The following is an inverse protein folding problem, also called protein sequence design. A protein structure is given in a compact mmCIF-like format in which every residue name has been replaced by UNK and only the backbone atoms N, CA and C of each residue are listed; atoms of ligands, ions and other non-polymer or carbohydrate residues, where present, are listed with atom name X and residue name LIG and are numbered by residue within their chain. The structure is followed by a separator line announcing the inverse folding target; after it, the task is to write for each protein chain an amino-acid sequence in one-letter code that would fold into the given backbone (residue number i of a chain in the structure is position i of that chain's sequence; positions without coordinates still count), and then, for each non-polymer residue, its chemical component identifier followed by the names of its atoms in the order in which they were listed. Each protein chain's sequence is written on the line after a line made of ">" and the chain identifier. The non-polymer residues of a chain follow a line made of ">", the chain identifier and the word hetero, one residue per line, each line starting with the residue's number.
data_IF_935786372837
#
_entry.id   IF_935786372837
#
_cell.length_a   1.000
_cell.length_b   1.000
_cell.length_c   1.000
_cell.angle_alpha   90.00
_cell.angle_beta   90.00
_cell.angle_gamma   90.00
#
_symmetry.space_group_name_H-M   'P 1'
#
loop_
_entity.id
_entity.type
_entity.pdbx_description
1 polymer ?
#
# COMPACT_ATOMS: atom_id res chain seq x y z
N UNK A 1 19.83 1.91 23.27
CA UNK A 1 18.79 2.35 22.19
C UNK A 1 19.21 1.77 20.99
N UNK A 2 18.22 1.82 20.14
CA UNK A 2 18.34 0.61 18.81
C UNK A 2 18.86 1.96 17.68
N UNK A 3 19.93 2.10 17.42
CA UNK A 3 20.76 2.42 16.10
C UNK A 3 19.83 2.55 14.61
N UNK A 4 20.01 3.77 13.90
CA UNK A 4 19.10 3.03 12.09
C UNK A 4 20.11 1.90 11.43
N UNK A 5 21.20 2.06 11.92
CA UNK A 5 22.09 0.56 11.23
C UNK A 5 21.52 -0.44 11.54
N UNK A 6 21.20 -0.26 13.26
CA UNK A 6 21.03 -2.26 13.85
C UNK A 6 19.35 -2.19 12.76
N UNK A 7 18.62 -1.44 12.89
CA UNK A 7 17.35 -1.42 12.28
C UNK A 7 17.45 -1.84 10.61
N UNK A 8 18.22 -1.17 10.13
CA UNK A 8 18.24 -1.64 7.77
C UNK A 8 19.07 -2.62 8.24
N UNK A 9 20.08 -3.10 9.18
CA UNK A 9 20.58 -4.45 9.12
C UNK A 9 19.66 -5.57 9.62
N UNK A 10 18.80 -5.27 10.49
CA UNK A 10 17.78 -6.71 10.58
C UNK A 10 16.43 -6.74 9.49
N UNK A 11 15.99 -5.21 8.82
CA UNK A 11 14.97 -5.71 8.22
C UNK A 11 15.50 -5.85 6.62
N UNK A 12 16.61 -5.72 6.37
CA UNK A 12 17.63 -6.17 5.12
C UNK A 12 18.26 -7.58 5.11
N UNK A 13 18.22 -7.90 6.36
CA UNK A 13 18.85 -9.63 6.45
C UNK A 13 18.74 -10.67 5.47
N UNK A 14 19.69 -11.03 4.75
CA UNK A 14 19.66 -11.59 3.64
C UNK A 14 19.65 -11.17 1.95
N UNK A 15 19.60 -9.48 2.02
CA UNK A 15 19.40 -8.76 1.11
C UNK A 15 21.17 -8.34 0.47
N UNK A 16 21.67 -8.45 -0.44
CA UNK A 16 22.49 -7.77 -1.03
C UNK A 16 22.60 -6.07 -0.83
N UNK A 17 23.61 -5.50 -0.81
CA UNK A 17 23.64 -3.63 -0.86
C UNK A 17 23.22 -2.86 -1.68
N UNK A 18 22.74 -3.45 -3.08
CA UNK A 18 22.26 -2.75 -4.02
C UNK A 18 20.64 -3.06 -3.53
N UNK A 19 20.47 -4.07 -3.36
CA UNK A 19 18.57 -4.34 -3.30
C UNK A 19 18.24 -3.73 -1.66
N UNK A 20 19.37 -3.18 -0.73
CA UNK A 20 18.79 -2.38 0.55
C UNK A 20 19.05 -0.80 -0.07
N UNK A 21 19.96 -0.37 -1.25
CA UNK A 21 19.83 0.74 -1.35
C UNK A 21 18.61 0.91 -2.47
N UNK A 22 18.18 0.43 -2.88
CA UNK A 22 17.10 0.01 -3.71
C UNK A 22 15.44 0.54 -3.16
N UNK A 23 15.88 -0.82 -1.86
CA UNK A 23 14.88 0.18 -1.06
C UNK A 23 14.32 0.68 -0.38
N UNK A 24 15.71 1.34 0.09
CA UNK A 24 15.56 2.16 0.82
C UNK A 24 15.31 3.82 0.25
N UNK A 25 15.87 3.83 -1.50
CA UNK A 25 15.39 4.90 -2.29
C UNK A 25 14.19 4.65 -2.78
N UNK A 26 13.58 3.65 -2.83
CA UNK A 26 12.18 3.77 -3.11
C UNK A 26 11.11 4.77 -2.39
N UNK A 27 10.69 5.57 -3.23
CA UNK A 27 9.44 6.17 -2.63
C UNK A 27 8.10 5.83 -2.92
N UNK A 28 7.12 5.08 -2.07
CA UNK A 28 5.97 4.50 -2.68
C UNK A 28 4.54 5.36 -1.64
N UNK A 29 4.04 5.39 -2.49
CA UNK A 29 2.54 6.13 -1.96
C UNK A 29 1.36 4.53 -1.94
N UNK A 30 0.86 5.22 -1.01
CA UNK A 30 -0.42 4.23 -0.31
C UNK A 30 -1.88 5.31 -0.38
N UNK A 31 -2.34 5.21 -0.93
CA UNK A 31 -3.51 5.94 -1.03
C UNK A 31 -4.64 5.05 -0.69
N UNK A 32 -5.70 5.46 0.21
CA UNK A 32 -6.48 4.76 1.24
C UNK A 32 -5.84 3.89 1.98
N UNK A 33 -6.02 4.44 2.97
CA UNK A 33 -5.61 3.17 5.04
C UNK A 33 -6.33 2.52 5.25
N UNK A 34 -7.23 1.85 4.38
CA UNK A 34 -8.43 0.69 5.12
C UNK A 34 -7.85 -0.36 4.81
N UNK A 35 -8.67 -1.63 4.49
CA UNK A 35 -8.50 -3.10 4.54
C UNK A 35 -6.82 -3.59 3.57
N UNK A 36 -6.66 -3.22 2.40
CA UNK A 36 -5.73 -3.25 1.86
C UNK A 36 -5.03 -2.29 2.03
N UNK A 37 -4.60 -0.72 2.04
CA UNK A 37 -3.58 -0.09 2.24
C UNK A 37 -2.77 -0.29 3.53
N UNK A 38 -3.28 -0.42 4.52
CA UNK A 38 -2.76 -0.18 5.95
C UNK A 38 -2.25 -1.77 6.27
N UNK A 39 -2.76 -2.36 5.37
CA UNK A 39 -1.68 -3.80 5.33
C UNK A 39 -0.80 -3.63 4.49
N UNK A 40 -0.70 -3.17 3.45
CA UNK A 40 0.43 -2.96 2.52
C UNK A 40 1.46 -1.94 3.14
N UNK A 41 1.35 -0.78 4.03
CA UNK A 41 2.20 0.35 4.61
C UNK A 41 2.43 -0.41 5.20
N UNK A 42 2.20 -1.56 6.56
CA UNK A 42 2.73 -2.03 7.37
C UNK A 42 4.10 -3.30 6.26
N UNK A 43 3.66 -4.04 5.48
CA UNK A 43 4.07 -4.83 4.79
C UNK A 43 5.31 -4.10 3.76
N UNK A 44 4.81 -3.05 3.56
CA UNK A 44 6.10 -2.14 2.46
C UNK A 44 7.31 -1.83 3.82
N UNK A 45 6.81 -1.08 4.82
CA UNK A 45 8.02 -0.66 6.24
C UNK A 45 8.77 -1.87 6.94
N UNK A 46 7.63 -3.26 6.66
CA UNK A 46 8.83 -4.45 7.13
C UNK A 46 9.81 -5.01 5.89
N UNK A 47 9.79 -4.78 4.82
CA UNK A 47 10.71 -4.71 3.73
C UNK A 47 11.45 -3.56 3.15
N UNK A 48 11.59 -2.51 4.77
CA UNK A 48 12.70 -1.41 4.74
C UNK A 48 12.80 -0.46 3.77
N UNK A 49 11.02 -0.64 2.92
CA UNK A 49 11.28 0.90 2.01
C UNK A 49 11.01 2.27 2.79
N UNK A 50 12.32 2.87 2.77
CA UNK A 50 12.02 4.04 3.87
C UNK A 50 11.67 5.36 3.36
N UNK A 51 10.59 5.48 2.66
CA UNK A 51 9.99 6.79 1.67
C UNK A 51 8.44 5.66 2.04
N UNK A 52 7.90 6.48 2.71
CA UNK A 52 6.77 5.93 2.79
C UNK A 52 5.36 7.28 2.37
N UNK A 53 4.77 7.34 1.46
CA UNK A 53 3.47 8.59 1.39
C UNK A 53 2.36 8.02 2.14
N UNK A 54 1.19 8.71 2.63
CA UNK A 54 0.11 7.55 3.41
C UNK A 54 -0.72 9.15 3.30
N UNK A 55 -1.85 8.16 2.30
CA UNK A 55 -2.91 9.45 2.18
C UNK A 55 -4.21 8.65 2.61
N UNK A 56 -5.07 9.37 3.25
CA UNK A 56 -6.66 8.98 4.14
C UNK A 56 -7.38 10.46 4.75
N UNK A 57 -8.59 10.21 4.78
CA UNK A 57 -9.44 10.80 5.44
C UNK A 57 -10.22 10.55 6.31
N UNK A 58 -10.35 9.31 6.51
CA UNK A 58 -11.45 8.63 7.25
C UNK A 58 -11.09 8.54 8.77
N UNK A 59 -11.92 8.10 9.90
CA UNK A 59 -10.86 7.72 10.96
C UNK A 59 -11.41 6.18 11.28
N UNK A 60 -10.73 5.89 11.96
CA UNK A 60 -11.15 4.29 12.65
C UNK A 60 -12.16 4.29 13.46
N UNK A 61 -12.94 2.70 12.93
CA UNK A 61 -14.06 2.52 13.80
C UNK A 61 -14.26 1.42 13.93
N UNK A 62 -14.46 0.75 14.99
CA UNK A 62 -14.79 -0.90 15.15
C UNK A 62 -15.29 -1.89 14.42
N UNK A 63 -15.52 -1.94 13.62
CA UNK A 63 -16.00 -1.99 11.85
C UNK A 63 -14.64 -2.31 11.39
N UNK A 64 -14.11 -1.53 11.40
CA UNK A 64 -12.77 -1.81 10.55
C UNK A 64 -11.55 -2.77 10.92
N UNK A 65 -11.52 -3.05 12.37
CA UNK A 65 -10.87 -4.27 13.17
C UNK A 65 -10.80 -5.47 12.36
N UNK A 66 -11.82 -5.72 11.84
CA UNK A 66 -12.27 -7.10 11.14
C UNK A 66 -10.72 -7.46 10.10
N UNK A 67 -10.69 -6.30 9.20
CA UNK A 67 -9.32 -6.19 8.05
C UNK A 67 -8.58 -5.46 7.93
N UNK A 68 -8.80 -4.31 8.75
CA UNK A 68 -7.87 -3.23 9.08
C UNK A 68 -6.53 -3.44 10.05
N UNK A 69 -5.56 -2.83 9.61
CA UNK A 69 -4.50 -2.88 10.79
C UNK A 69 -4.27 -1.77 11.69
N UNK A 70 -5.26 -2.04 12.42
CA UNK A 70 -5.80 -0.89 13.43
C UNK A 70 -6.26 -1.82 14.84
N UNK A 71 -5.91 -1.03 15.83
CA UNK A 71 -6.28 -1.96 17.29
C UNK A 71 -7.27 -0.85 17.98
N UNK A 72 -7.76 -1.43 19.42
CA UNK A 72 -8.84 -0.93 19.95
C UNK A 72 -8.69 0.87 20.67
N UNK A 73 -7.52 0.87 21.03
CA UNK A 73 -7.28 2.36 21.01
C UNK A 73 -6.88 3.31 20.26
N UNK A 74 -7.10 2.51 19.09
CA UNK A 74 -7.27 3.60 17.77
C UNK A 74 -8.29 4.35 17.31
N UNK A 75 -9.06 3.23 17.55
CA UNK A 75 -10.60 4.38 17.59
C UNK A 75 -10.77 5.40 17.66
N UNK A 76 -11.18 6.20 16.60
CA UNK A 76 -12.07 7.80 16.45
C UNK A 76 -10.88 8.28 15.79
N UNK A 77 -9.67 7.80 16.47
CA UNK A 77 -8.11 8.44 15.50
C UNK A 77 -8.37 8.51 13.72
N UNK A 78 -7.58 9.37 13.52
CA UNK A 78 -7.88 9.74 12.02
C UNK A 78 -6.48 8.06 11.03
N UNK A 79 -6.89 7.45 10.30
CA UNK A 79 -6.59 6.25 10.40
C UNK A 79 -4.91 6.77 9.53
N UNK A 80 -4.65 7.83 8.90
CA UNK A 80 -3.54 8.29 8.57
C UNK A 80 -2.38 8.38 9.79
N UNK A 81 -3.11 8.91 10.96
CA UNK A 81 -2.29 9.16 11.97
C UNK A 81 -1.88 7.88 13.17
N UNK A 82 -3.36 7.31 13.07
CA UNK A 82 -2.82 5.72 13.70
C UNK A 82 -2.17 4.94 13.11
N UNK A 83 -1.83 4.82 11.80
CA UNK A 83 -1.24 4.20 11.27
C UNK A 83 0.42 4.48 11.41
N UNK A 84 0.67 5.73 11.23
CA UNK A 84 2.22 6.26 11.62
C UNK A 84 2.89 5.61 13.07
N UNK A 85 2.19 5.79 13.72
CA UNK A 85 2.30 5.37 15.29
C UNK A 85 2.71 3.91 15.18
N UNK A 86 1.77 3.07 14.43
CA UNK A 86 2.25 1.71 14.04
C UNK A 86 3.67 1.70 13.59
N UNK A 87 3.61 1.78 12.38
CA UNK A 87 4.73 2.10 11.48
C UNK A 87 6.04 2.15 12.11
N UNK A 88 6.18 3.09 12.60
CA UNK A 88 7.19 3.57 13.92
C UNK A 88 7.65 2.95 14.85
N UNK A 89 6.74 1.85 15.48
CA UNK A 89 6.82 0.57 16.20
C UNK A 89 8.12 -0.54 15.33
N UNK A 90 7.86 -0.64 14.41
CA UNK A 90 8.39 -1.59 13.09
C UNK A 90 10.05 -0.39 12.58
N UNK A 91 9.98 0.44 12.12
CA UNK A 91 10.86 1.31 12.09
C UNK A 91 10.97 2.76 12.60
N UNK A 92 11.44 3.42 13.70
CA UNK A 92 11.23 4.35 13.60
C UNK A 92 12.19 5.23 13.11
N UNK A 93 13.14 5.30 11.78
CA UNK A 93 13.86 6.15 11.04
C UNK A 93 13.02 5.74 9.94
N UNK A 94 12.03 5.44 9.36
CA UNK A 94 11.39 5.28 8.04
C UNK A 94 10.88 6.95 7.95
N UNK A 95 11.01 7.58 6.72
CA UNK A 95 10.41 8.89 6.05
C UNK A 95 9.48 8.96 6.34
N UNK A 96 8.18 8.88 6.73
CA UNK A 96 7.01 8.43 7.33
C UNK A 96 6.23 9.72 6.49
N UNK A 97 5.75 9.98 5.40
CA UNK A 97 5.29 11.56 4.82
C UNK A 97 3.55 11.50 4.59
N UNK A 98 2.79 11.84 5.86
CA UNK A 98 0.99 11.26 6.14
C UNK A 98 0.45 12.47 6.12
N UNK A 99 -0.78 12.45 5.19
CA UNK A 99 -1.56 13.46 5.39
C UNK A 99 -3.39 12.73 5.81
N UNK A 100 -3.86 13.51 6.57
CA UNK A 100 -5.15 13.93 7.07
C UNK A 100 -6.02 14.14 5.56
N UNK A 101 -6.11 13.77 4.50
CA UNK A 101 -6.77 14.09 3.23
C UNK A 101 -7.27 13.54 2.49
N UNK A 102 -8.37 13.66 1.77
CA UNK A 102 -9.04 13.46 0.50
C UNK A 102 -8.53 13.29 -0.89
N UNK A 103 -8.32 12.28 -1.61
CA UNK A 103 -7.12 12.50 -2.73
C UNK A 103 -8.23 12.99 -3.52
N UNK A 104 -7.55 13.88 -4.66
CA UNK A 104 -8.58 14.25 -5.65
C UNK A 104 -7.53 14.08 -6.83
N UNK A 105 -8.60 15.03 -8.09
CA UNK A 105 -7.75 14.67 -9.42
C UNK A 105 -6.70 15.98 -9.06
N UNK A 106 -7.31 17.25 -8.47
CA UNK A 106 -6.45 18.53 -8.71
C UNK A 106 -5.13 18.36 -7.87
N UNK A 107 -5.18 17.54 -6.18
CA UNK A 107 -4.42 17.03 -5.60
C UNK A 107 -3.17 15.79 -5.68
N UNK A 108 -3.52 15.45 -6.88
CA UNK A 108 -2.78 14.17 -7.05
C UNK A 108 -1.24 14.50 -7.81
N UNK A 109 -0.92 16.00 -8.54
CA UNK A 109 0.51 16.14 -8.66
C UNK A 109 1.27 16.88 -7.68
N UNK A 110 0.22 16.93 -6.24
CA UNK A 110 1.21 17.61 -5.65
C UNK A 110 1.97 16.60 -4.37
N UNK A 111 0.71 15.10 -4.47
CA UNK A 111 0.47 14.79 -3.62
C UNK A 111 2.01 13.46 -3.93
N UNK A 112 1.69 13.28 -5.18
CA UNK A 112 2.10 11.68 -5.72
C UNK A 112 3.70 12.25 -6.74
N UNK A 113 3.80 13.60 -6.64
CA UNK A 113 4.74 13.87 -7.73
C UNK A 113 6.06 13.32 -7.11
N UNK A 114 6.34 13.16 -6.30
CA UNK A 114 7.93 12.82 -5.82
C UNK A 114 7.86 11.02 -5.85
N UNK A 115 6.74 10.50 -6.17
CA UNK A 115 6.52 8.46 -6.17
C UNK A 115 6.91 8.32 -7.26
N UNK A 116 7.24 6.96 -7.17
CA UNK A 116 7.58 6.14 -7.81
C UNK A 116 7.03 5.24 -8.33
N UNK A 117 5.91 4.52 -7.13
CA UNK A 117 4.92 3.59 -7.01
C UNK A 117 3.94 3.89 -6.42
N UNK A 118 2.69 3.72 -6.60
CA UNK A 118 1.28 4.48 -6.34
C UNK A 118 0.45 2.97 -5.92
N UNK A 119 0.35 2.46 -4.72
CA UNK A 119 -0.49 1.14 -4.82
C UNK A 119 -1.89 1.82 -4.20
N UNK A 120 -2.68 1.63 -4.99
CA UNK A 120 -4.06 1.83 -5.13
C UNK A 120 -4.82 1.11 -3.98
N UNK A 121 -6.00 2.03 -3.08
CA UNK A 121 -6.23 1.16 -2.19
C UNK A 121 -7.72 1.39 -1.55
N UNK A 122 -8.05 2.58 -2.32
CA UNK A 122 -9.44 3.08 -2.53
C UNK A 122 -10.37 2.08 -2.45
N UNK A 123 -11.76 2.67 -1.72
CA UNK A 123 -13.04 1.38 -1.59
C UNK A 123 -14.15 2.01 -2.55
N UNK A 124 -13.94 2.53 -3.17
CA UNK A 124 -14.88 3.16 -4.04
C UNK A 124 -14.52 3.53 -5.51
N UNK A 125 -15.01 2.66 -6.70
CA UNK A 125 -14.96 2.49 -7.90
C UNK A 125 -14.97 3.78 -8.69
N UNK A 126 -15.57 5.02 -8.21
CA UNK A 126 -15.14 5.82 -8.63
C UNK A 126 -13.81 6.91 -8.48
N UNK A 127 -13.36 6.86 -7.46
CA UNK A 127 -11.86 6.97 -6.75
C UNK A 127 -10.99 6.43 -6.98
N UNK A 128 -11.07 4.86 -7.56
CA UNK A 128 -10.07 4.42 -8.33
C UNK A 128 -10.45 4.28 -9.20
N UNK A 129 -10.96 4.30 -10.16
CA UNK A 129 -10.90 5.01 -11.64
C UNK A 129 -10.21 6.43 -11.86
N UNK A 130 -10.51 7.40 -10.83
CA UNK A 130 -10.00 8.53 -11.00
C UNK A 130 -8.83 8.40 -10.67
N UNK A 131 -8.09 7.74 -9.62
CA UNK A 131 -6.53 7.70 -9.36
C UNK A 131 -5.97 7.50 -10.21
N UNK A 132 -6.54 5.86 -10.78
CA UNK A 132 -5.69 5.44 -11.91
C UNK A 132 -5.26 6.25 -12.88
N UNK A 133 -6.60 7.03 -13.54
CA UNK A 133 -6.24 7.53 -14.99
C UNK A 133 -5.61 8.63 -14.66
N UNK A 134 -5.91 9.38 -13.62
CA UNK A 134 -4.69 11.04 -13.63
C UNK A 134 -3.62 10.25 -13.46
N UNK A 135 -2.85 9.32 -12.41
CA UNK A 135 -1.98 8.67 -12.14
C UNK A 135 -0.87 9.01 -13.95
N UNK A 136 -1.56 7.34 -14.52
CA UNK A 136 -1.04 7.14 -15.85
C UNK A 136 -1.22 8.13 -16.92
N UNK A 137 -2.50 8.97 -17.03
CA UNK A 137 -2.06 10.35 -18.04
C UNK A 137 -1.01 11.27 -17.52
N UNK A 138 -0.87 11.75 -16.57
CA UNK A 138 0.22 12.94 -15.89
C UNK A 138 1.45 11.90 -16.23
N UNK A 139 1.78 10.72 -15.79
CA UNK A 139 3.70 10.68 -15.42
C UNK A 139 3.34 9.10 -16.54
N UNK A 140 4.67 9.08 -17.33
CA UNK A 140 4.82 8.39 -18.29
C UNK A 140 5.86 6.83 -17.59
N UNK A 141 6.17 7.26 -16.35
CA UNK A 141 6.75 6.09 -15.66
C UNK A 141 6.35 5.48 -14.44
N UNK A 142 6.14 6.72 -13.51
CA UNK A 142 5.20 6.09 -12.01
C UNK A 142 4.49 4.73 -12.71
N UNK A 143 4.40 3.23 -11.61
CA UNK A 143 3.72 2.15 -11.61
C UNK A 143 2.70 2.58 -10.64
N UNK A 144 1.50 2.17 -11.29
CA UNK A 144 0.08 1.83 -10.49
C UNK A 144 -0.35 0.56 -10.20
N UNK A 145 -0.36 0.00 -9.30
CA UNK A 145 -0.86 -1.30 -7.96
C UNK A 145 -2.03 -1.29 -7.51
N UNK A 146 -3.16 -1.77 -8.33
CA UNK A 146 -4.38 -1.46 -7.57
C UNK A 146 -5.18 -3.03 -7.14
N UNK A 147 -5.78 -2.94 -6.50
CA UNK A 147 -6.98 -3.94 -5.98
C UNK A 147 -8.13 -4.12 -6.65
N UNK A 148 -8.36 -5.26 -7.09
CA UNK A 148 -9.91 -5.87 -7.88
C UNK A 148 -10.19 -7.25 -7.49
N UNK A 149 -11.49 -7.32 -6.80
CA UNK A 149 -11.70 -8.85 -6.45
C UNK A 149 -10.98 -9.05 -5.21
N UNK A 150 -11.72 -8.21 -4.25
CA UNK A 150 -11.33 -9.13 -2.62
C UNK A 150 -12.33 -9.91 -1.67
N UNK A 151 -13.58 -10.01 -2.24
CA UNK A 151 -14.60 -10.14 -1.22
C UNK A 151 -14.38 -11.39 -0.97
N UNK A 152 -15.62 -11.92 -0.06
CA UNK A 152 -15.67 -13.40 -0.03
C UNK A 152 -14.59 -14.45 0.62
N UNK A 153 -14.84 -15.66 0.58
CA UNK A 153 -14.11 -16.64 1.17
C UNK A 153 -13.46 -17.53 0.08
N UNK A 154 -13.06 -17.23 -0.93
CA UNK A 154 -12.72 -17.87 -2.24
C UNK A 154 -11.64 -18.58 -1.69
N UNK A 155 -10.61 -19.11 -2.66
CA UNK A 155 -9.77 -19.95 -2.90
C UNK A 155 -8.44 -18.40 -2.62
N UNK A 156 -7.14 -18.93 -2.24
CA UNK A 156 -6.21 -18.27 -1.90
C UNK A 156 -5.31 -17.80 -3.32
N UNK A 157 -5.56 -18.81 -3.98
CA UNK A 157 -4.69 -19.02 -5.24
C UNK A 157 -5.50 -17.93 -6.84
N UNK A 158 -6.39 -18.18 -6.18
CA UNK A 158 -7.51 -16.77 -6.84
C UNK A 158 -6.96 -15.23 -6.99
N UNK A 159 -6.45 -15.11 -5.75
CA UNK A 159 -5.98 -13.63 -5.47
C UNK A 159 -4.38 -13.78 -6.49
N UNK A 160 -4.23 -12.58 -7.46
CA UNK A 160 -3.38 -13.31 -8.71
C UNK A 160 -2.84 -12.12 -8.81
N UNK A 161 -1.49 -11.45 -9.12
CA UNK A 161 -1.33 -10.45 -9.72
C UNK A 161 -1.31 -9.70 -11.12
N UNK A 162 -1.60 -9.04 -11.99
CA UNK A 162 -1.69 -9.09 -13.53
C UNK A 162 -1.03 -7.96 -14.18
N UNK A 163 -0.06 -8.14 -14.61
CA UNK A 163 0.71 -6.76 -15.40
C UNK A 163 -0.76 -6.23 -16.92
N UNK A 164 -1.16 -5.58 -16.59
CA UNK A 164 -2.61 -4.81 -17.52
C UNK A 164 -1.97 -4.17 -18.59
N UNK A 165 -1.19 -2.86 -18.16
CA UNK A 165 -0.06 -2.23 -19.07
C UNK A 165 1.34 -2.23 -18.67
N UNK A 166 1.61 -1.49 -19.03
CA UNK A 166 3.14 -1.09 -19.36
C UNK A 166 3.66 -0.85 -17.73
N UNK A 167 2.26 0.29 -17.41
CA UNK A 167 2.62 1.23 -15.45
C UNK A 167 0.96 0.30 -15.03
N UNK A 168 0.23 -0.31 -15.49
CA UNK A 168 -0.78 -0.89 -14.63
C UNK A 168 -0.64 -2.04 -14.56
N UNK A 169 -0.82 -2.45 -12.73
CA UNK A 169 -0.77 -3.80 -12.05
C UNK A 169 -2.15 -3.79 -11.50
N UNK A 170 -2.90 -4.67 -11.66
CA UNK A 170 -3.98 -5.62 -10.36
C UNK A 170 -3.62 -6.78 -9.85
N UNK A 171 -4.01 -6.56 -8.81
CA UNK A 171 -4.15 -7.60 -7.54
C UNK A 171 -5.48 -7.62 -7.36
N UNK A 172 -5.92 -9.10 -7.10
CA UNK A 172 -7.02 -9.78 -6.47
C UNK A 172 -7.63 -11.21 -7.48
N UNK A 173 -8.41 -11.09 -7.77
CA UNK A 173 -9.03 -12.55 -8.23
C UNK A 173 -9.75 -11.77 -9.79
N UNK A 174 -10.17 -10.45 -9.82
CA UNK A 174 -11.03 -9.55 -10.75
C UNK A 174 -12.47 -9.53 -10.93
N UNK A 175 -13.27 -10.29 -10.27
CA UNK A 175 -14.57 -10.66 -10.09
C UNK A 175 -15.33 -10.44 -8.36
N UNK A 176 -14.89 -10.56 -7.69
CA UNK A 176 -15.45 -10.18 -6.18
C UNK A 176 -15.50 -9.21 -6.51
N UNK A 177 -17.36 -8.78 -5.22
CA UNK A 177 -17.50 -7.61 -5.36
C UNK A 177 -17.88 -7.05 -4.00
N UNK A 178 -17.40 -6.69 -2.78
CA UNK A 178 -18.11 -6.34 -1.68
C UNK A 178 -19.79 -6.06 -1.17
N UNK A 179 -20.16 -5.94 -2.43
CA UNK A 179 -21.22 -5.44 -2.29
C UNK A 179 -22.40 -6.92 -2.36
N UNK A 180 -22.25 -7.89 -2.54
CA UNK A 180 -22.56 -9.41 -3.06
C UNK A 180 -21.65 -10.27 -2.08
N UNK A 181 -20.67 -9.86 -1.79
CA UNK A 181 -19.63 -10.77 -0.71
C UNK A 181 -19.47 -10.18 0.72
N UNK A 182 -19.12 -10.69 2.20
CA UNK A 182 -18.24 -9.89 3.13
C UNK A 182 -17.16 -9.58 3.11
N UNK A 183 -16.39 -8.89 3.47
CA UNK A 183 -15.40 -8.64 3.61
C UNK A 183 -14.44 -9.66 4.28
N UNK A 184 -13.44 -10.36 4.06
CA UNK A 184 -12.73 -11.10 4.86
C UNK A 184 -11.58 -10.86 5.21
N UNK A 185 -10.69 -10.68 6.31
CA UNK A 185 -9.70 -10.03 6.78
C UNK A 185 -8.12 -11.04 6.28
N UNK A 186 -8.47 -12.15 6.25
CA UNK A 186 -7.17 -13.12 5.73
C UNK A 186 -7.17 -12.88 4.13
N UNK A 187 -8.44 -12.84 3.60
CA UNK A 187 -8.61 -12.19 1.89
C UNK A 187 -7.62 -11.26 1.54
N UNK A 188 -8.78 -10.21 2.55
CA UNK A 188 -8.06 -9.13 2.38
C UNK A 188 -6.11 -8.66 2.18
N UNK A 189 -6.12 -9.33 3.30
CA UNK A 189 -4.87 -9.46 3.58
C UNK A 189 -3.88 -9.97 2.78
N UNK A 190 -4.27 -11.09 2.03
CA UNK A 190 -3.34 -11.57 0.88
C UNK A 190 -3.57 -11.00 -0.10
N UNK A 191 -4.20 -9.97 -0.25
CA UNK A 191 -4.33 -9.08 -1.47
C UNK A 191 -2.84 -7.90 -1.49
N UNK A 192 -3.39 -7.43 -0.56
CA UNK A 192 -2.08 -6.53 0.05
C UNK A 192 -0.88 -7.14 0.54
N UNK A 193 -0.72 -8.36 0.41
CA UNK A 193 0.47 -8.79 0.42
C UNK A 193 1.50 -8.73 -0.66
N UNK A 194 0.29 -9.32 -1.73
CA UNK A 194 0.29 -9.59 -3.29
C UNK A 194 1.02 -8.23 -4.06
N UNK A 195 0.20 -6.79 -2.97
CA UNK A 195 0.43 -5.95 -3.37
C UNK A 195 1.82 -5.44 -3.35
N UNK A 196 1.97 -5.79 -1.85
CA UNK A 196 3.51 -5.01 -1.39
C UNK A 196 4.81 -5.91 -1.83
N UNK A 197 4.52 -6.63 -2.23
CA UNK A 197 5.28 -8.37 -2.99
C UNK A 197 6.39 -7.49 -4.35
N UNK A 198 4.97 -7.28 -4.83
CA UNK A 198 4.27 -7.00 -6.36
C UNK A 198 5.09 -5.19 -6.31
N UNK A 199 5.41 -4.61 -5.65
CA UNK A 199 5.97 -3.42 -5.24
C UNK A 199 7.41 -3.44 -5.17
N UNK A 200 7.75 -4.08 -4.14
CA UNK A 200 9.02 -4.60 -3.77
C UNK A 200 9.98 -5.60 -5.08
N UNK A 201 8.91 -6.09 -5.51
CA UNK A 201 9.41 -7.00 -7.24
C UNK A 201 9.59 -5.68 -8.60
N UNK A 202 9.15 -4.67 -8.13
CA UNK A 202 9.20 -3.69 -9.78
C UNK A 202 10.29 -2.59 -8.58
N UNK A 203 10.55 -2.73 -7.66
CA UNK A 203 11.86 -1.58 -6.73
C UNK A 203 12.50 -2.70 -7.48
N UNK A 204 12.98 -4.01 -7.35
CA UNK A 204 14.32 -5.01 -7.49
C UNK A 204 14.61 -5.41 -8.84
N UNK A 205 13.57 -4.65 -9.91
CA UNK A 205 13.90 -5.05 -11.42
C UNK A 205 13.65 -6.90 -11.42
N UNK A 206 12.89 -7.02 -10.91
CA UNK A 206 12.39 -8.44 -10.70
C UNK A 206 11.33 -9.17 -11.87
N UNK A 207 10.36 -7.76 -12.02
CA UNK A 207 9.06 -8.14 -13.07
C UNK A 207 9.85 -8.17 -13.96
N UNK A 208 9.15 -9.39 -15.22
CA UNK A 208 9.78 -9.60 -16.49
C UNK A 208 9.09 -8.96 -17.31
N UNK A 209 9.51 -8.21 -18.19
CA UNK A 209 8.49 -7.25 -19.60
C UNK A 209 7.93 -8.29 -20.36
#
# INVERSE_FOLDING_TARGET
>A
MIIKEEINAALGKGLTQAQLDALHNARVAVVGLGGLGSNIAVALNRLGIAHLYLYDFDKVELSNLNRQYYFLDDIGQYKADALVKHLRQINPYAALHSQVIKVTEDNIPTLLGDCDIICEALDDAAGKAMLVSTVLSTWSDKKVIAGSGIAGFGKAEEITSKKITKNLYLCGDGNSDFHDLPLCGARVTLCAMQQALLAARIILDLEEN
#
